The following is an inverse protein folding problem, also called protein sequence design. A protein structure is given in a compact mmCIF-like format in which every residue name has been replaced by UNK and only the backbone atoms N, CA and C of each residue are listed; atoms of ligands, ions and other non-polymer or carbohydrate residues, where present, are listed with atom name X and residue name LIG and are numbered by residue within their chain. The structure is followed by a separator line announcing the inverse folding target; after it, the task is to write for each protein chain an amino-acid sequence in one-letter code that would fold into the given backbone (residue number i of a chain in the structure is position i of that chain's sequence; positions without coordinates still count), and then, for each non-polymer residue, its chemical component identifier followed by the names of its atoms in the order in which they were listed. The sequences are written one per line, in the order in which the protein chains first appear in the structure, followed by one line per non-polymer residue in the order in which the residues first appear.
data_IF_691176186050
#
_entry.id   IF_691176186050
#
_cell.length_a   1.000
_cell.length_b   1.000
_cell.length_c   1.000
_cell.angle_alpha   90.00
_cell.angle_beta   90.00
_cell.angle_gamma   90.00
#
_symmetry.space_group_name_H-M   'P 1'
#
loop_
_entity.id
_entity.type
_entity.pdbx_description
1 polymer ?
#
# COMPACT_ATOMS: atom_id res chain seq x y z
N UNK A 1 -20.21 7.47 -12.61
CA UNK A 1 -19.49 7.10 -10.95
C UNK A 1 -17.84 6.73 -10.78
N UNK A 2 -16.99 8.18 -10.38
CA UNK A 2 -15.84 7.72 -10.64
C UNK A 2 -15.00 6.80 -9.88
N UNK A 3 -13.70 6.61 -10.67
CA UNK A 3 -13.39 5.06 -10.24
C UNK A 3 -12.95 4.49 -9.24
N UNK A 4 -13.36 3.65 -8.48
CA UNK A 4 -12.69 2.52 -7.22
C UNK A 4 -11.27 2.64 -7.50
N UNK A 5 -10.70 2.87 -6.08
CA UNK A 5 -9.35 2.95 -6.10
C UNK A 5 -8.74 1.74 -5.64
N UNK A 6 -9.50 0.75 -5.98
CA UNK A 6 -8.93 -0.90 -4.84
C UNK A 6 -9.51 -1.71 -5.86
N UNK A 7 -9.88 -1.08 -6.76
CA UNK A 7 -10.47 -2.63 -8.04
C UNK A 7 -8.97 -2.96 -8.65
N UNK A 8 -8.00 -3.76 -7.74
CA UNK A 8 -7.44 -4.97 -8.47
C UNK A 8 -8.17 -5.18 -9.77
N UNK A 9 -7.85 -4.66 -11.23
CA UNK A 9 -8.03 -5.20 -12.45
C UNK A 9 -8.49 -6.69 -12.64
N UNK A 10 -9.59 -6.91 -11.98
CA UNK A 10 -10.66 -7.91 -11.57
C UNK A 10 -9.83 -8.91 -12.78
N UNK A 11 -9.74 -8.39 -14.47
CA UNK A 11 -10.16 -9.08 -15.42
C UNK A 11 -8.77 -9.57 -15.47
N UNK A 12 -6.75 -8.75 -14.99
CA UNK A 12 -5.85 -9.25 -15.42
C UNK A 12 -5.75 -10.35 -13.73
N UNK A 13 -6.25 -10.50 -12.60
CA UNK A 13 -6.40 -11.61 -11.58
C UNK A 13 -7.03 -12.86 -12.07
N UNK A 14 -8.20 -12.70 -12.78
CA UNK A 14 -9.11 -13.60 -13.41
C UNK A 14 -8.02 -13.95 -14.88
N UNK A 15 -7.71 -13.70 -15.85
CA UNK A 15 -6.61 -13.82 -16.80
C UNK A 15 -5.10 -14.27 -16.24
N UNK A 16 -4.88 -14.28 -15.16
CA UNK A 16 -3.02 -15.02 -14.85
C UNK A 16 -3.42 -16.30 -14.45
N UNK A 17 -2.15 -17.12 -14.60
CA UNK A 17 -2.31 -18.55 -14.81
C UNK A 17 -2.21 -18.97 -13.53
N UNK A 18 -1.67 -18.32 -12.92
CA UNK A 18 -1.25 -18.08 -11.34
C UNK A 18 -0.76 -17.08 -10.44
N UNK A 19 -1.10 -16.96 -9.33
CA UNK A 19 -0.82 -15.75 -7.96
C UNK A 19 0.98 -15.75 -8.55
N UNK A 20 1.87 -16.01 -8.86
CA UNK A 20 3.47 -16.32 -9.34
C UNK A 20 3.24 -15.03 -10.35
N UNK A 21 2.66 -15.33 -11.46
CA UNK A 21 2.41 -14.58 -12.67
C UNK A 21 1.75 -12.91 -12.14
N UNK A 22 0.80 -13.00 -11.17
CA UNK A 22 0.69 -11.38 -10.68
C UNK A 22 1.67 -10.71 -9.86
N UNK A 23 2.46 -11.68 -9.05
CA UNK A 23 3.50 -10.71 -8.08
C UNK A 23 5.27 -10.94 -8.66
N UNK A 24 5.80 -11.46 -9.50
CA UNK A 24 6.66 -11.70 -10.18
C UNK A 24 7.28 -10.78 -10.92
N UNK A 25 8.21 -9.69 -10.68
CA UNK A 25 8.32 -8.69 -11.17
C UNK A 25 9.36 -9.17 -12.78
N UNK A 26 9.35 -8.27 -14.04
CA UNK A 26 10.03 -8.09 -15.00
C UNK A 26 11.41 -8.29 -14.66
N UNK A 27 12.32 -8.87 -15.39
CA UNK A 27 13.57 -9.14 -15.41
C UNK A 27 14.55 -7.18 -14.98
N UNK A 28 13.85 -6.04 -15.72
CA UNK A 28 14.21 -5.29 -15.89
C UNK A 28 13.51 -4.24 -14.92
N UNK A 29 12.66 -4.65 -13.98
CA UNK A 29 11.68 -4.27 -13.30
C UNK A 29 12.57 -4.25 -11.92
N UNK A 30 12.83 -6.39 -11.94
CA UNK A 30 13.68 -6.47 -11.14
C UNK A 30 14.77 -5.91 -10.22
N UNK A 31 15.72 -5.55 -11.42
CA UNK A 31 17.28 -5.07 -11.74
C UNK A 31 17.11 -3.49 -11.11
N UNK A 32 15.74 -2.80 -11.46
CA UNK A 32 15.83 -1.61 -11.06
C UNK A 32 15.08 -0.99 -9.50
N UNK A 33 14.43 -2.45 -9.06
CA UNK A 33 14.36 -2.38 -7.78
C UNK A 33 15.42 -2.50 -6.99
N UNK A 34 16.45 -3.44 -7.01
CA UNK A 34 17.50 -3.96 -6.72
C UNK A 34 18.08 -2.48 -6.57
N UNK A 35 18.64 -1.98 -7.59
CA UNK A 35 18.97 -0.30 -7.68
C UNK A 35 18.37 0.55 -7.19
N UNK A 36 17.12 0.75 -6.34
CA UNK A 36 16.49 1.58 -5.78
C UNK A 36 16.99 0.92 -4.15
N UNK A 37 16.71 -0.18 -4.11
CA UNK A 37 16.73 -0.65 -2.49
C UNK A 37 18.10 -0.20 -2.02
N UNK A 38 19.39 -0.47 -3.11
CA UNK A 38 20.66 -0.10 -2.53
C UNK A 38 20.88 1.35 -2.38
N UNK A 39 20.25 1.94 -3.17
CA UNK A 39 20.18 4.07 -2.81
C UNK A 39 19.74 3.94 -1.01
N UNK A 40 18.56 3.16 -0.94
CA UNK A 40 17.88 3.37 0.70
C UNK A 40 18.88 3.20 1.33
N UNK A 41 19.22 1.97 1.20
CA UNK A 41 20.29 1.11 2.45
C UNK A 41 21.86 2.19 2.56
N UNK A 42 22.50 2.37 1.23
CA UNK A 42 23.86 3.48 1.81
C UNK A 42 23.16 5.01 2.23
N UNK A 43 22.38 5.47 1.82
CA UNK A 43 21.67 6.46 2.49
C UNK A 43 21.36 6.32 3.98
N UNK A 44 20.65 5.05 4.96
CA UNK A 44 20.59 5.08 6.12
C UNK A 44 19.26 6.08 7.21
N UNK A 45 18.98 6.69 5.64
CA UNK A 45 17.61 7.68 6.34
C UNK A 45 16.56 7.19 5.79
N UNK A 46 16.29 7.03 6.97
CA UNK A 46 14.68 5.92 6.51
C UNK A 46 13.69 6.81 6.73
N UNK A 47 13.64 8.11 6.62
CA UNK A 47 12.47 9.61 6.77
C UNK A 47 11.49 9.21 5.67
N UNK A 48 11.52 8.45 4.44
CA UNK A 48 10.23 8.39 3.91
C UNK A 48 10.22 6.51 3.65
N UNK A 49 10.82 5.80 4.63
CA UNK A 49 10.43 4.55 4.96
C UNK A 49 11.59 3.62 4.38
N UNK A 50 11.11 2.27 3.99
CA UNK A 50 12.12 1.29 3.50
C UNK A 50 12.35 1.02 2.14
N UNK A 51 10.92 0.39 1.75
CA UNK A 51 10.48 -0.10 0.34
C UNK A 51 11.25 0.53 -0.85
N UNK A 52 11.48 0.23 -1.51
CA UNK A 52 12.44 0.83 -2.59
C UNK A 52 11.28 0.85 -3.90
N UNK A 53 10.85 2.36 -4.32
CA UNK A 53 9.96 2.70 -4.86
C UNK A 53 11.16 3.54 -5.74
N UNK A 54 10.70 3.20 -7.19
CA UNK A 54 11.57 3.77 -8.15
C UNK A 54 10.59 4.57 -8.50
N UNK A 55 9.35 4.81 -8.69
CA UNK A 55 8.18 6.11 -8.96
C UNK A 55 7.15 6.28 -7.93
N UNK A 56 6.91 7.62 -8.07
CA UNK A 56 5.47 7.70 -7.25
C UNK A 56 4.49 6.96 -7.58
N UNK A 57 3.70 6.16 -6.31
CA UNK A 57 2.68 5.27 -6.61
C UNK A 57 1.23 6.71 -6.67
N UNK A 58 0.59 6.10 -8.02
CA UNK A 58 -0.45 7.22 -8.30
C UNK A 58 -1.66 6.79 -7.10
N UNK A 59 -1.70 6.15 -6.25
CA UNK A 59 -3.04 5.48 -5.14
C UNK A 59 -2.48 6.07 -3.73
N UNK A 60 -1.41 6.99 -3.68
CA UNK A 60 -1.03 7.42 -2.31
C UNK A 60 -1.06 8.89 -2.63
N UNK A 61 -1.72 9.13 -1.28
CA UNK A 61 -1.86 10.79 -1.05
C UNK A 61 -0.84 11.65 -1.06
N UNK A 62 0.25 12.83 -1.64
CA UNK A 62 1.25 13.64 -1.28
C UNK A 62 0.69 13.91 0.05
N UNK A 63 -0.27 14.79 0.65
CA UNK A 63 -0.44 15.58 1.85
C UNK A 63 -1.75 14.37 2.51
N UNK A 64 -2.04 14.89 3.52
CA UNK A 64 -2.79 14.35 4.67
C UNK A 64 -3.54 15.38 5.38
N UNK A 65 -4.73 16.11 5.30
CA UNK A 65 -4.63 16.34 6.30
C UNK A 65 -5.85 15.87 7.42
N UNK A 66 -5.54 16.13 8.74
CA UNK A 66 -6.46 15.02 9.57
C UNK A 66 -8.23 15.81 9.84
N UNK A 67 -8.39 16.90 9.27
CA UNK A 67 -9.93 17.05 9.30
C UNK A 67 -10.67 16.90 8.10
N UNK A 68 -9.79 16.60 6.94
CA UNK A 68 -10.47 16.54 5.38
C UNK A 68 -10.50 15.38 4.53
N UNK A 69 -9.39 14.40 5.01
CA UNK A 69 -8.66 13.42 4.13
C UNK A 69 -9.99 12.52 4.96
N UNK A 70 -10.76 11.58 3.72
CA UNK A 70 -11.75 10.53 3.57
C UNK A 70 -11.22 9.41 4.76
N UNK A 71 -11.67 9.23 5.81
CA UNK A 71 -11.10 7.91 6.46
C UNK A 71 -11.42 6.94 5.79
N UNK A 72 -11.84 5.25 5.84
CA UNK A 72 -12.20 4.16 5.57
C UNK A 72 -13.84 4.06 5.55
N UNK A 73 -14.50 4.47 4.32
CA UNK A 73 -15.36 4.35 4.55
C UNK A 73 -16.34 3.19 5.31
N UNK A 74 -17.54 2.97 5.65
CA UNK A 74 -18.34 2.91 6.52
C UNK A 74 -18.54 1.09 5.49
N UNK A 75 -18.64 0.79 4.36
CA UNK A 75 -19.32 -0.43 3.69
C UNK A 75 -17.67 -1.00 3.69
N UNK A 76 -16.55 -0.54 4.45
CA UNK A 76 -15.07 -1.40 4.13
C UNK A 76 -14.80 -2.03 5.94
N UNK A 77 -15.97 -1.65 6.66
CA UNK A 77 -15.74 -2.28 7.91
C UNK A 77 -16.62 -3.19 8.35
N UNK A 78 -15.57 -4.66 8.21
CA UNK A 78 -15.91 -5.76 8.71
C UNK A 78 -16.12 -5.88 10.38
N UNK A 79 -17.18 -7.16 10.74
CA UNK A 79 -16.98 -7.73 12.35
C UNK A 79 -15.11 -8.52 12.62
N UNK A 80 -14.81 -8.83 11.65
CA UNK A 80 -13.27 -9.34 11.37
C UNK A 80 -12.04 -8.55 11.33
N UNK A 81 -11.98 -7.23 11.70
CA UNK A 81 -11.54 -6.27 11.63
C UNK A 81 -10.52 -6.09 12.63
N UNK A 82 -9.00 -6.23 12.67
CA UNK A 82 -8.16 -5.74 13.29
C UNK A 82 -8.14 -4.49 13.77
N UNK A 83 -8.64 -3.87 13.78
CA UNK A 83 -8.62 -2.39 14.17
C UNK A 83 -8.79 -1.92 15.18
N UNK A 84 -8.04 -0.90 15.83
CA UNK A 84 -8.22 -0.99 17.70
C UNK A 84 -9.89 0.16 17.82
N UNK A 85 -10.20 -0.83 19.07
CA UNK A 85 -11.58 0.28 19.42
C UNK A 85 -11.30 1.26 20.49
N UNK A 86 -10.67 2.71 19.64
CA UNK A 86 -10.33 3.58 20.45
C UNK A 86 -10.83 4.23 21.29
N UNK A 87 -12.75 3.88 21.18
CA UNK A 87 -13.66 4.60 22.31
C UNK A 87 -13.43 3.25 23.28
N UNK A 88 -12.55 2.61 23.91
CA UNK A 88 -12.62 1.08 24.91
C UNK A 88 -11.60 2.18 25.54
N UNK A 89 -11.74 2.58 26.99
CA UNK A 89 -10.68 2.93 27.84
C UNK A 89 -9.92 2.23 27.92
N UNK A 90 -8.36 2.85 27.91
CA UNK A 90 -7.08 2.27 27.93
C UNK A 90 -7.01 1.14 29.12
N UNK A 91 -6.87 0.00 29.38
CA UNK A 91 -6.55 -0.96 30.17
C UNK A 91 -5.39 -0.17 30.78
N UNK A 92 -5.37 0.71 31.74
CA UNK A 92 -3.99 0.87 32.42
C UNK A 92 -3.35 -0.82 33.80
N UNK A 93 -2.24 -1.18 32.98
CA UNK A 93 -2.00 -1.85 34.47
C UNK A 93 -1.04 -1.45 35.17
#
# INVERSE_FOLDING_TARGET
MPGRPNTLARERVVAAADVYALVVPSVARALTLNKAYRAIVQEQDYIFGRDAMPEPPDNVYTHIDNATAPTLPEEFVYDWDSRLDWSRPSQRR
#
